data_IF_417497894522
#
_entry.id   IF_417497894522
#
_cell.length_a   1.000
_cell.length_b   1.000
_cell.length_c   1.000
_cell.angle_alpha   90.00
_cell.angle_beta   90.00
_cell.angle_gamma   90.00
#
_symmetry.space_group_name_H-M   'P 1'
#
loop_
_entity.id
_entity.type
_entity.pdbx_description
1 polymer ?
#
# COMPACT_ATOMS: atom_id res chain seq x y z
N UNK A 1 24.50 21.47 -24.44
CA UNK A 1 25.00 20.71 -23.78
C UNK A 1 23.91 19.64 -23.74
N UNK A 2 23.88 18.07 -24.19
CA UNK A 2 23.07 17.73 -23.50
C UNK A 2 23.14 16.74 -22.35
N UNK A 3 21.94 15.95 -21.48
CA UNK A 3 22.25 15.83 -20.29
C UNK A 3 22.95 14.38 -19.98
N UNK A 4 22.75 13.67 -20.81
CA UNK A 4 23.63 12.40 -20.79
C UNK A 4 25.41 12.85 -21.10
N UNK A 5 25.72 14.02 -21.49
CA UNK A 5 27.26 13.85 -21.75
C UNK A 5 27.49 14.52 -20.62
N UNK A 6 26.21 15.71 -19.60
CA UNK A 6 27.10 15.91 -18.44
C UNK A 6 27.23 14.93 -17.35
N UNK A 7 26.48 13.96 -17.75
CA UNK A 7 25.90 12.86 -16.98
C UNK A 7 27.53 11.93 -17.03
N UNK A 8 27.84 11.81 -18.18
CA UNK A 8 29.04 11.13 -18.25
C UNK A 8 30.69 11.35 -18.09
N UNK A 9 30.55 13.10 -18.05
CA UNK A 9 31.84 13.83 -17.28
C UNK A 9 31.96 13.45 -16.11
N UNK A 10 30.74 14.37 -15.44
CA UNK A 10 30.68 13.75 -14.07
C UNK A 10 31.17 12.35 -13.16
N UNK A 11 30.90 11.71 -14.28
CA UNK A 11 31.08 10.10 -13.75
C UNK A 11 32.52 9.68 -14.34
N UNK A 12 33.05 10.67 -14.70
CA UNK A 12 34.74 10.16 -15.31
C UNK A 12 35.47 11.59 -14.74
N UNK A 13 34.75 11.77 -13.10
CA UNK A 13 35.50 12.98 -12.34
C UNK A 13 35.82 14.16 -12.42
N UNK A 14 34.92 14.97 -13.52
CA UNK A 14 34.71 16.22 -14.23
C UNK A 14 34.03 16.78 -12.93
N UNK A 15 34.47 17.89 -12.65
CA UNK A 15 33.94 18.90 -11.69
C UNK A 15 32.76 19.34 -11.96
N UNK A 16 31.40 19.63 -11.05
CA UNK A 16 30.48 20.09 -11.92
C UNK A 16 30.62 21.60 -11.73
N UNK A 17 31.17 22.37 -11.41
CA UNK A 17 31.85 23.84 -11.35
C UNK A 17 32.19 23.73 -12.54
N UNK A 18 33.27 23.11 -13.22
CA UNK A 18 33.96 23.29 -14.59
C UNK A 18 32.47 23.07 -15.51
N UNK A 19 31.80 22.37 -15.54
CA UNK A 19 30.80 21.96 -16.31
C UNK A 19 29.83 22.95 -16.31
N UNK A 20 29.28 23.26 -14.57
CA UNK A 20 28.65 24.69 -14.89
C UNK A 20 29.05 25.64 -15.55
N UNK A 21 30.36 26.24 -15.54
CA UNK A 21 30.99 27.24 -16.72
C UNK A 21 31.09 26.76 -18.24
N UNK A 22 31.27 25.85 -18.70
CA UNK A 22 31.26 25.23 -20.20
C UNK A 22 29.67 25.63 -20.54
N UNK A 23 28.52 25.49 -19.92
CA UNK A 23 27.21 25.38 -19.90
C UNK A 23 26.53 26.84 -19.44
N UNK A 24 27.38 27.72 -19.03
CA UNK A 24 26.96 29.03 -18.87
C UNK A 24 25.93 29.16 -17.56
N UNK A 25 25.60 28.00 -16.43
CA UNK A 25 24.87 28.15 -15.68
C UNK A 25 26.13 28.14 -14.30
N UNK A 26 24.82 28.99 -13.02
CA UNK A 26 25.58 28.87 -11.89
C UNK A 26 25.62 27.25 -11.46
N UNK A 27 26.79 26.76 -10.60
CA UNK A 27 26.88 25.11 -10.17
C UNK A 27 25.34 24.76 -9.47
N UNK A 28 25.12 25.54 -8.59
CA UNK A 28 23.69 25.53 -7.80
C UNK A 28 22.75 24.94 -9.04
N UNK A 29 22.09 26.06 -9.52
CA UNK A 29 21.39 25.46 -10.44
C UNK A 29 21.35 24.49 -11.77
N UNK A 30 22.67 23.66 -12.15
CA UNK A 30 23.34 22.85 -12.91
C UNK A 30 22.58 21.62 -12.28
N UNK A 31 23.18 21.35 -10.96
CA UNK A 31 22.73 20.60 -9.82
C UNK A 31 21.02 20.37 -9.46
N UNK A 32 20.26 21.72 -9.29
CA UNK A 32 19.24 21.72 -9.53
C UNK A 32 18.26 21.20 -10.87
N UNK A 33 19.10 21.32 -11.42
CA UNK A 33 18.26 20.96 -12.75
C UNK A 33 18.49 19.35 -13.14
N UNK A 34 19.57 18.99 -12.94
CA UNK A 34 19.91 17.44 -13.09
C UNK A 34 18.66 16.32 -11.48
N UNK A 35 19.11 17.59 -10.70
CA UNK A 35 17.99 16.49 -9.53
C UNK A 35 16.40 16.69 -9.80
N UNK A 36 16.02 17.77 -10.68
CA UNK A 36 14.50 17.89 -11.40
C UNK A 36 14.41 16.77 -12.66
N UNK A 37 15.08 16.82 -13.78
CA UNK A 37 15.46 15.51 -14.37
C UNK A 37 15.55 13.97 -13.81
N UNK A 38 15.49 13.85 -12.45
CA UNK A 38 15.45 12.47 -12.23
C UNK A 38 16.93 11.89 -11.52
N UNK A 39 18.08 12.86 -11.52
CA UNK A 39 19.54 12.56 -11.51
C UNK A 39 20.10 12.51 -9.96
N UNK A 40 20.36 11.84 -9.28
CA UNK A 40 20.91 12.02 -7.86
C UNK A 40 22.74 10.93 -8.18
N UNK A 41 22.83 12.11 -6.77
CA UNK A 41 24.25 11.06 -6.80
C UNK A 41 24.19 9.96 -5.64
N UNK A 42 24.78 9.04 -6.24
CA UNK A 42 24.45 7.76 -5.16
C UNK A 42 25.67 7.38 -4.63
N UNK A 43 25.98 7.66 -3.15
CA UNK A 43 27.31 7.59 -2.63
C UNK A 43 27.76 6.22 -2.71
N UNK A 44 27.14 5.17 -2.61
CA UNK A 44 27.37 3.71 -3.12
C UNK A 44 28.65 3.77 -4.11
N UNK A 45 27.99 4.03 -5.35
CA UNK A 45 28.13 3.98 -6.60
C UNK A 45 29.66 5.09 -6.79
N UNK A 46 29.91 6.02 -6.26
CA UNK A 46 30.25 7.05 -6.28
C UNK A 46 29.82 8.11 -7.52
N UNK A 47 28.59 8.21 -8.01
CA UNK A 47 28.54 8.52 -9.53
C UNK A 47 26.55 8.79 -9.53
N UNK A 48 26.57 9.87 -10.59
CA UNK A 48 25.36 9.87 -10.71
C UNK A 48 24.95 8.91 -11.39
N UNK A 49 23.31 8.78 -11.02
CA UNK A 49 22.43 7.35 -11.63
C UNK A 49 21.18 8.67 -11.66
N UNK A 50 20.10 7.93 -12.65
CA UNK A 50 18.64 7.88 -12.72
C UNK A 50 18.08 7.70 -11.95
N UNK A 51 16.92 8.01 -10.99
CA UNK A 51 16.43 7.50 -9.94
C UNK A 51 15.30 8.03 -10.77
N UNK A 52 14.62 8.46 -11.58
CA UNK A 52 13.25 8.77 -12.03
C UNK A 52 12.46 7.70 -12.75
N UNK A 53 11.11 8.00 -13.09
CA UNK A 53 10.46 7.34 -13.49
C UNK A 53 10.09 7.53 -15.39
N UNK A 54 10.34 6.52 -16.05
CA UNK A 54 10.37 6.71 -17.57
C UNK A 54 11.80 6.32 -18.27
N UNK A 55 11.74 7.23 -19.11
CA UNK A 55 13.26 7.45 -19.92
C UNK A 55 14.02 8.07 -19.34
N UNK A 56 15.13 7.43 -19.64
CA UNK A 56 16.28 8.50 -19.58
C UNK A 56 16.42 9.43 -20.02
N UNK A 57 16.19 10.61 -19.98
CA UNK A 57 16.09 11.70 -20.54
C UNK A 57 18.05 12.55 -21.36
N UNK A 58 18.58 11.47 -21.31
CA UNK A 58 20.13 11.68 -21.61
C UNK A 58 19.83 12.59 -23.30
N UNK A 59 19.55 12.53 -23.98
CA UNK A 59 19.32 13.41 -25.21
C UNK A 59 18.94 14.87 -25.02
N UNK A 60 18.13 14.93 -24.25
CA UNK A 60 17.25 16.74 -23.31
C UNK A 60 18.94 17.71 -23.36
N UNK A 61 18.44 18.69 -23.78
CA UNK A 61 19.04 19.65 -23.29
C UNK A 61 19.42 19.82 -22.36
N UNK A 62 20.27 20.37 -21.32
CA UNK A 62 20.35 20.62 -20.14
C UNK A 62 19.70 22.32 -19.76
N UNK A 63 19.42 23.21 -20.76
CA UNK A 63 19.01 24.66 -21.02
C UNK A 63 16.77 24.20 -20.77
N UNK A 64 16.72 23.57 -21.62
CA UNK A 64 15.30 23.37 -21.56
C UNK A 64 14.38 23.48 -20.57
N UNK A 65 13.49 23.97 -20.61
CA UNK A 65 12.03 24.35 -19.10
C UNK A 65 12.09 22.56 -18.86
N UNK A 66 12.98 21.97 -17.96
CA UNK A 66 12.19 21.40 -16.60
C UNK A 66 10.95 21.81 -16.21
N UNK A 67 9.79 20.73 -16.86
CA UNK A 67 8.64 21.66 -15.32
C UNK A 67 8.57 20.99 -14.13
N UNK A 68 8.11 21.18 -13.08
CA UNK A 68 8.73 20.51 -11.89
C UNK A 68 8.07 19.49 -11.91
N UNK A 69 8.74 18.46 -11.39
CA UNK A 69 7.92 17.01 -10.79
C UNK A 69 6.85 17.12 -10.02
N UNK A 70 5.99 16.85 -10.48
CA UNK A 70 4.50 16.86 -9.38
C UNK A 70 5.05 17.02 -8.32
N UNK A 71 4.40 17.45 -6.88
CA UNK A 71 4.76 17.38 -5.51
C UNK A 71 4.82 16.45 -4.94
N UNK A 72 5.91 15.32 -4.79
CA UNK A 72 5.36 14.44 -4.04
C UNK A 72 4.20 14.45 -3.21
N UNK A 73 3.43 13.20 -3.94
CA UNK A 73 2.01 12.95 -3.38
C UNK A 73 2.44 12.68 -2.05
N UNK A 74 1.51 13.32 -1.17
CA UNK A 74 1.26 12.77 0.18
C UNK A 74 0.57 12.20 0.81
N UNK A 75 0.93 10.71 0.76
CA UNK A 75 0.72 9.68 1.15
C UNK A 75 -0.27 9.85 2.67
N UNK A 76 0.33 10.20 3.64
CA UNK A 76 -0.39 10.73 4.71
C UNK A 76 -1.39 11.40 5.03
N UNK A 77 -1.76 12.32 4.67
CA UNK A 77 -3.52 12.97 4.23
C UNK A 77 -4.17 12.08 3.14
N UNK A 78 -3.66 11.57 2.17
CA UNK A 78 -4.29 10.66 1.93
C UNK A 78 -5.18 9.72 2.30
N UNK A 79 -4.35 9.13 3.08
CA UNK A 79 -4.86 7.81 4.11
C UNK A 79 -5.82 8.56 5.10
N UNK A 80 -5.70 9.88 5.32
CA UNK A 80 -6.23 10.30 6.52
C UNK A 80 -7.69 10.56 6.11
N UNK A 81 -7.77 11.12 4.68
CA UNK A 81 -8.86 11.21 3.73
C UNK A 81 -9.66 9.79 3.79
N UNK A 82 -8.65 8.49 3.33
CA UNK A 82 -9.95 7.23 3.31
C UNK A 82 -10.08 6.72 4.60
N UNK A 83 -9.02 7.08 5.12
CA UNK A 83 -10.02 6.42 6.90
C UNK A 83 -10.85 7.39 7.37
N UNK A 84 -11.03 8.45 7.11
CA UNK A 84 -12.11 9.47 7.63
C UNK A 84 -13.49 8.95 7.01
N UNK A 85 -13.20 8.47 5.55
CA UNK A 85 -15.10 8.27 4.51
C UNK A 85 -14.96 7.00 5.10
N UNK A 86 -14.28 5.70 5.50
CA UNK A 86 -14.48 4.49 6.25
C UNK A 86 -15.01 4.78 7.40
N UNK A 87 -14.92 5.67 8.41
CA UNK A 87 -15.61 5.97 9.87
C UNK A 87 -16.74 6.46 9.65
N UNK A 88 -16.98 7.31 8.69
CA UNK A 88 -18.39 7.92 8.03
C UNK A 88 -19.23 7.11 7.83
N UNK A 89 -18.87 6.15 6.93
CA UNK A 89 -19.87 4.90 6.27
C UNK A 89 -20.16 3.63 7.32
N UNK A 90 -19.04 3.64 8.62
CA UNK A 90 -19.31 2.86 9.20
C UNK A 90 -20.66 3.03 10.00
N UNK A 91 -20.56 4.88 10.60
CA UNK A 91 -21.23 5.58 11.51
C UNK A 91 -22.79 5.79 10.79
N UNK A 92 -22.91 5.90 9.61
CA UNK A 92 -23.92 6.02 8.82
C UNK A 92 -24.62 4.56 8.50
N UNK A 93 -24.06 3.68 8.78
CA UNK A 93 -25.22 2.14 8.70
C UNK A 93 -26.11 1.89 9.86
N UNK A 94 -27.45 2.38 9.70
CA UNK A 94 -28.02 2.12 10.19
C UNK A 94 -28.26 0.79 11.03
N UNK A 95 -27.57 0.19 12.02
CA UNK A 95 -27.72 -1.26 13.10
C UNK A 95 -27.59 -1.90 12.49
N UNK A 96 -26.20 -2.44 11.82
CA UNK A 96 -26.08 -4.08 11.64
C UNK A 96 -25.00 -4.34 12.78
N UNK A 97 -24.41 -3.42 13.57
CA UNK A 97 -23.75 -3.69 14.43
C UNK A 97 -24.39 -3.61 15.61
N UNK A 98 -25.28 -4.01 15.99
CA UNK A 98 -26.09 -4.94 17.30
C UNK A 98 -26.67 -6.16 17.28
N UNK A 99 -26.07 -7.13 16.58
CA UNK A 99 -25.95 -8.44 16.72
C UNK A 99 -24.57 -8.91 17.35
N UNK A 100 -24.58 -7.57 18.29
CA UNK A 100 -24.01 -8.70 19.76
C UNK A 100 -25.51 -9.27 20.23
N UNK A 101 -25.82 -9.86 19.89
CA UNK A 101 -26.72 -11.19 20.63
C UNK A 101 -25.75 -10.73 22.50
N UNK A 102 -26.48 -10.16 22.94
CA UNK A 102 -26.16 -10.71 24.73
C UNK A 102 -26.20 -12.37 24.54
N UNK A 103 -25.05 -12.93 24.79
CA UNK A 103 -24.54 -14.42 24.48
C UNK A 103 -24.92 -14.13 26.49
N UNK A 104 -26.49 -14.26 26.92
CA UNK A 104 -26.75 -14.82 27.82
C UNK A 104 -25.61 -15.96 27.97
N UNK A 105 -25.80 -15.96 29.67
CA UNK A 105 -24.93 -17.26 30.45
C UNK A 105 -24.86 -18.48 29.77
N UNK A 106 -23.78 -19.16 28.39
CA UNK A 106 -24.00 -20.60 28.28
C UNK A 106 -23.69 -21.22 29.39
N UNK A 107 -25.18 -22.07 29.44
CA UNK A 107 -24.87 -23.54 30.08
C UNK A 107 -24.48 -24.82 29.63
N UNK A 108 -22.90 -25.55 30.14
CA UNK A 108 -22.49 -26.49 29.28
C UNK A 108 -23.92 -27.57 29.52
N UNK A 109 -24.35 -28.38 28.57
CA UNK A 109 -25.21 -29.66 28.81
C UNK A 109 -24.80 -30.63 28.23
N UNK A 110 -24.39 -31.70 28.70
CA UNK A 110 -23.44 -32.91 27.92
C UNK A 110 -24.91 -34.31 27.47
N UNK A 111 -24.78 -34.73 26.39
CA UNK A 111 -25.79 -35.80 25.88
C UNK A 111 -24.70 -36.84 24.80
N UNK A 112 -25.10 -37.72 25.20
CA UNK A 112 -24.83 -39.04 24.56
C UNK A 112 -25.70 -39.21 22.66
N UNK A 113 -25.18 -38.92 21.81
CA UNK A 113 -25.03 -38.77 19.88
C UNK A 113 -24.66 -39.96 19.64
N UNK A 114 -25.19 -41.14 18.63
CA UNK A 114 -25.57 -41.82 17.88
C UNK A 114 -23.54 -41.70 17.26
N UNK A 115 -22.43 -42.63 16.75
CA UNK A 115 -21.55 -42.55 16.41
C UNK A 115 -21.42 -41.84 15.11
N UNK A 116 -22.43 -42.57 14.21
CA UNK A 116 -22.73 -42.28 13.18
C UNK A 116 -22.87 -40.83 12.76
N UNK A 117 -23.84 -40.42 13.88
CA UNK A 117 -24.15 -38.80 13.66
C UNK A 117 -23.21 -38.27 14.03
N UNK A 118 -22.12 -37.89 15.18
CA UNK A 118 -21.10 -37.73 15.01
C UNK A 118 -19.81 -37.29 14.28
N UNK A 119 -19.80 -38.63 13.48
CA UNK A 119 -19.21 -38.31 11.93
C UNK A 119 -19.34 -37.74 10.96
N UNK A 120 -20.55 -37.56 11.07
CA UNK A 120 -21.80 -36.63 10.20
C UNK A 120 -21.27 -35.31 10.08
N UNK A 121 -21.60 -34.72 11.68
CA UNK A 121 -21.47 -33.67 12.39
C UNK A 121 -20.11 -33.11 12.40
N UNK A 122 -19.14 -33.87 12.18
CA UNK A 122 -17.49 -33.40 11.77
C UNK A 122 -17.60 -33.43 10.37
N UNK A 123 -17.46 -34.04 9.67
CA UNK A 123 -17.73 -33.77 8.35
C UNK A 123 -18.62 -32.29 7.62
N UNK A 124 -19.75 -32.76 8.22
CA UNK A 124 -20.27 -31.17 7.92
C UNK A 124 -19.52 -29.68 8.61
N UNK A 125 -18.97 -29.76 9.60
CA UNK A 125 -18.44 -28.86 10.28
C UNK A 125 -17.19 -28.31 9.51
N UNK A 126 -16.51 -29.21 8.71
CA UNK A 126 -15.15 -29.51 8.17
C UNK A 126 -15.43 -28.46 6.16
N UNK A 127 -16.80 -29.42 6.25
CA UNK A 127 -17.44 -28.49 4.93
C UNK A 127 -17.49 -27.19 5.51
N UNK A 128 -18.51 -26.49 5.98
CA UNK A 128 -18.88 -24.87 6.32
C UNK A 128 -17.97 -24.72 7.14
N UNK A 129 -16.50 -24.70 7.31
CA UNK A 129 -15.98 -23.83 8.70
C UNK A 129 -16.33 -23.42 9.65
N UNK A 130 -17.33 -23.89 9.92
CA UNK A 130 -18.30 -23.67 11.35
C UNK A 130 -17.71 -24.56 12.39
N UNK A 131 -17.92 -24.39 14.22
CA UNK A 131 -17.78 -24.62 15.21
C UNK A 131 -19.57 -26.11 15.35
N UNK A 132 -19.16 -27.36 15.83
CA UNK A 132 -19.55 -27.96 15.79
C UNK A 132 -20.92 -27.37 16.86
N UNK A 133 -20.64 -27.02 17.69
CA UNK A 133 -21.37 -26.49 18.66
C UNK A 133 -22.30 -25.54 18.49
N UNK A 134 -21.92 -24.68 17.07
CA UNK A 134 -23.03 -23.58 16.68
C UNK A 134 -23.83 -24.27 15.60
N UNK A 135 -23.29 -24.98 14.87
CA UNK A 135 -24.51 -26.19 13.97
C UNK A 135 -25.26 -26.63 15.09
N UNK A 136 -25.20 -27.31 16.04
CA UNK A 136 -25.83 -27.97 16.87
C UNK A 136 -26.63 -26.78 17.87
N UNK A 137 -26.57 -25.53 17.79
CA UNK A 137 -27.50 -24.66 18.41
C UNK A 137 -28.33 -24.18 17.52
N UNK A 138 -27.55 -23.88 16.30
CA UNK A 138 -29.02 -23.64 15.17
C UNK A 138 -29.65 -25.23 14.56
N UNK A 139 -29.35 -25.47 14.53
CA UNK A 139 -30.54 -27.27 14.56
C UNK A 139 -31.19 -27.19 15.94
N UNK A 140 -31.00 -27.02 16.73
CA UNK A 140 -31.92 -26.99 18.24
C UNK A 140 -32.69 -25.66 18.12
N UNK A 141 -32.31 -24.77 17.87
CA UNK A 141 -33.04 -23.49 17.76
C UNK A 141 -34.30 -23.76 15.91
N UNK A 142 -33.91 -24.19 15.43
CA UNK A 142 -34.90 -24.16 14.21
C UNK A 142 -35.76 -25.27 14.59
N UNK A 143 -35.80 -26.79 14.98
CA UNK A 143 -35.91 -27.55 15.35
C UNK A 143 -37.15 -26.66 16.94
N UNK A 144 -36.79 -26.30 17.66
CA UNK A 144 -37.38 -25.33 18.77
C UNK A 144 -38.53 -24.86 17.73
N UNK A 145 -38.60 -24.15 17.06
CA UNK A 145 -39.18 -22.77 16.35
C UNK A 145 -40.06 -23.45 15.32
N UNK A 146 -40.30 -25.04 15.12
CA UNK A 146 -40.96 -25.54 14.29
C UNK A 146 -41.84 -26.45 14.98
N UNK A 147 -42.18 -26.30 16.58
CA UNK A 147 -43.23 -26.77 17.59
C UNK A 147 -44.18 -25.89 17.40
#
# INVERSE_FOLDING_TARGET
MKVGEIIDRLNKHESLSLLAKKVGLAPYVLSKRLRMLGYEYDKEKKRQVFVGEGEEPRERSILEEVKPRPAAVNYEELMYEELRAIRMLLEARPSAAKEQQEEGSKKRRSFSLPEDLLIRLDLAAKRQGLQKSRIVEQALREWLQRE
#
